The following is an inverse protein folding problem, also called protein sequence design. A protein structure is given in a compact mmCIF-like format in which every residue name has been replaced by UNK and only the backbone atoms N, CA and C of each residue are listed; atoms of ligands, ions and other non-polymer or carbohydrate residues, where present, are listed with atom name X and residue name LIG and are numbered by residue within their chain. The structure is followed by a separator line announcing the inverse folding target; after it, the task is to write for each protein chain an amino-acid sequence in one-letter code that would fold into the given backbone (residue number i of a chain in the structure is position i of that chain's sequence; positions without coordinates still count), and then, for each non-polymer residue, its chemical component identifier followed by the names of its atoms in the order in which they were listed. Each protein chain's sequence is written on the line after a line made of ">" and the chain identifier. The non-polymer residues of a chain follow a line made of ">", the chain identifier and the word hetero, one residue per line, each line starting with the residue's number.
data_IF_794938475935
#
_entry.id   IF_794938475935
#
_cell.length_a   1.000
_cell.length_b   1.000
_cell.length_c   1.000
_cell.angle_alpha   90.00
_cell.angle_beta   90.00
_cell.angle_gamma   90.00
#
_symmetry.space_group_name_H-M   'P 1'
#
loop_
_entity.id
_entity.type
_entity.pdbx_description
1 polymer ?
#
# COMPACT_ATOMS: atom_id res chain seq x y z
N UNK A 1 10.85 27.00 -9.49
CA UNK A 1 9.32 25.84 -10.27
C UNK A 1 8.53 26.21 -9.33
N UNK A 2 7.33 26.53 -10.52
CA UNK A 2 5.95 26.61 -9.62
C UNK A 2 5.64 25.04 -8.86
N UNK A 3 5.28 25.45 -7.92
CA UNK A 3 4.37 23.99 -7.13
C UNK A 3 3.02 23.46 -7.65
N UNK A 4 3.13 22.36 -8.04
CA UNK A 4 2.11 22.05 -8.81
C UNK A 4 0.94 21.76 -8.65
N UNK A 5 0.24 22.41 -8.72
CA UNK A 5 -1.27 22.93 -8.47
C UNK A 5 -2.63 21.48 -8.45
N UNK A 6 -3.38 20.79 -7.68
CA UNK A 6 -4.13 20.05 -7.44
C UNK A 6 -5.55 20.66 -8.33
N UNK A 7 -5.61 19.56 -8.84
CA UNK A 7 -6.79 19.98 -9.54
C UNK A 7 -7.67 20.89 -9.30
N UNK A 8 -8.43 21.45 -9.24
CA UNK A 8 -9.13 22.21 -8.56
C UNK A 8 -10.72 21.40 -7.80
N UNK A 9 -10.96 20.23 -8.83
CA UNK A 9 -12.20 19.89 -8.59
C UNK A 9 -12.13 18.50 -7.70
N UNK A 10 -11.29 17.93 -7.79
CA UNK A 10 -10.51 16.73 -7.02
C UNK A 10 -11.19 16.45 -5.76
N UNK A 11 -11.78 15.38 -5.29
CA UNK A 11 -12.58 14.54 -4.17
C UNK A 11 -11.77 13.68 -3.23
N UNK A 12 -12.32 14.00 -2.08
CA UNK A 12 -11.43 12.97 -1.08
C UNK A 12 -12.99 12.31 -0.32
N UNK A 13 -12.03 11.06 -0.46
CA UNK A 13 -13.14 10.09 -0.32
C UNK A 13 -12.09 9.12 1.49
N UNK A 14 -13.26 8.63 2.13
CA UNK A 14 -12.50 8.11 3.34
C UNK A 14 -13.61 6.62 3.79
N UNK A 15 -12.39 5.73 3.61
CA UNK A 15 -13.11 3.97 3.98
C UNK A 15 -12.77 3.64 5.38
N UNK A 16 -13.87 3.49 6.75
CA UNK A 16 -13.28 2.98 7.39
C UNK A 16 -13.19 1.26 7.37
N UNK A 17 -12.56 0.58 7.61
CA UNK A 17 -12.50 -0.70 7.26
C UNK A 17 -11.94 -1.75 8.79
N UNK A 18 -12.72 -2.41 9.25
CA UNK A 18 -12.58 -2.99 10.62
C UNK A 18 -11.39 -4.58 9.95
N UNK A 19 -10.52 -4.31 11.53
CA UNK A 19 -10.06 -5.76 11.73
C UNK A 19 -10.17 -7.21 10.87
N UNK A 20 -9.71 -7.98 10.28
CA UNK A 20 -10.47 -9.10 10.16
C UNK A 20 -9.69 -10.26 11.10
N UNK A 21 -9.63 -11.42 10.81
CA UNK A 21 -9.34 -12.59 11.34
C UNK A 21 -7.64 -12.80 11.11
N UNK A 22 -6.87 -12.50 9.84
CA UNK A 22 -5.76 -12.87 9.24
C UNK A 22 -5.38 -11.13 8.85
N UNK A 23 -5.86 -10.04 8.79
CA UNK A 23 -5.55 -8.39 8.80
C UNK A 23 -5.41 -7.23 10.21
N UNK A 24 -4.77 -7.50 10.37
CA UNK A 24 -5.14 -6.13 11.62
C UNK A 24 -6.03 -5.10 11.26
N UNK A 25 -6.00 -4.19 9.88
CA UNK A 25 -6.31 -3.19 9.59
C UNK A 25 -6.40 -2.02 10.63
N UNK A 26 -5.80 -0.99 10.57
CA UNK A 26 -5.65 -0.13 11.37
C UNK A 26 -7.19 0.82 11.27
N UNK A 27 -7.53 1.27 12.45
CA UNK A 27 -8.56 1.95 12.45
C UNK A 27 -8.46 2.84 11.91
N UNK A 28 -7.64 3.91 11.26
CA UNK A 28 -7.19 4.81 10.65
C UNK A 28 -7.90 4.40 9.37
N UNK A 29 -9.26 5.88 8.85
CA UNK A 29 -9.52 5.27 7.27
C UNK A 29 -8.34 5.43 6.43
N UNK A 30 -8.75 4.55 5.46
CA UNK A 30 -8.17 4.89 3.72
C UNK A 30 -8.43 6.44 3.86
N UNK A 31 -7.60 6.89 2.42
CA UNK A 31 -8.41 7.64 2.66
C UNK A 31 -7.58 7.53 0.92
N UNK A 32 -9.16 8.34 0.06
CA UNK A 32 -8.43 8.49 -1.29
C UNK A 32 -8.69 9.59 -2.10
N UNK A 33 -7.53 10.15 -2.90
CA UNK A 33 -7.63 11.60 -3.25
C UNK A 33 -8.31 11.39 -4.88
N UNK A 34 -9.80 11.56 -5.19
CA UNK A 34 -9.77 11.33 -6.62
C UNK A 34 -9.60 12.38 -7.43
N UNK A 35 -8.54 11.71 -8.56
CA UNK A 35 -8.22 13.16 -10.07
C UNK A 35 -7.33 14.43 -8.99
N UNK A 36 -6.27 13.75 -8.56
CA UNK A 36 -5.89 15.06 -7.34
C UNK A 36 -5.03 15.82 -8.38
N UNK A 37 -3.97 15.41 -9.58
CA UNK A 37 -3.53 15.82 -10.29
C UNK A 37 -3.80 16.04 -11.67
N UNK A 38 -3.91 17.51 -12.68
CA UNK A 38 -4.56 17.62 -13.70
C UNK A 38 -3.78 16.39 -14.58
N UNK A 39 -4.54 15.69 -15.90
CA UNK A 39 -3.97 14.47 -16.39
C UNK A 39 -3.50 14.99 -17.47
N UNK A 40 -3.23 15.94 -17.97
CA UNK A 40 -2.47 16.55 -19.10
C UNK A 40 -1.35 17.11 -18.90
N UNK A 41 -0.71 16.84 -18.05
CA UNK A 41 0.70 17.81 -17.33
C UNK A 41 1.57 16.13 -17.92
N UNK A 42 2.39 15.92 -18.94
CA UNK A 42 4.06 15.57 -19.03
C UNK A 42 4.48 15.94 -17.62
N UNK A 43 5.27 14.85 -16.81
CA UNK A 43 6.42 15.08 -15.54
C UNK A 43 5.17 14.54 -14.14
N UNK A 44 4.12 13.59 -14.34
CA UNK A 44 3.39 13.37 -13.41
C UNK A 44 4.29 12.16 -12.17
N UNK A 45 5.06 11.92 -12.62
CA UNK A 45 6.05 11.36 -11.71
C UNK A 45 7.05 12.00 -11.07
N UNK A 46 7.52 12.84 -12.02
CA UNK A 46 8.54 13.99 -11.15
C UNK A 46 7.73 14.68 -10.25
N UNK A 47 6.66 15.19 -10.72
CA UNK A 47 5.55 15.71 -9.89
C UNK A 47 5.35 15.29 -8.25
N UNK A 48 5.16 14.05 -8.48
CA UNK A 48 4.66 13.48 -7.42
C UNK A 48 5.88 13.01 -7.03
N UNK A 49 6.64 12.95 -7.16
CA UNK A 49 8.16 12.91 -6.06
C UNK A 49 8.54 13.91 -5.67
N UNK A 50 8.84 14.87 -6.16
CA UNK A 50 9.14 16.42 -5.30
C UNK A 50 7.78 16.67 -4.52
N UNK A 51 6.30 16.50 -4.78
CA UNK A 51 5.18 16.67 -3.53
C UNK A 51 5.67 15.79 -2.52
N UNK A 52 5.98 14.38 -2.57
CA UNK A 52 6.28 14.01 -1.45
C UNK A 52 7.88 14.15 -0.71
N UNK A 53 8.55 14.68 -1.19
CA UNK A 53 9.44 15.13 -0.40
C UNK A 53 9.28 16.12 -0.08
N UNK A 54 8.67 17.11 -0.18
CA UNK A 54 8.63 18.54 0.71
C UNK A 54 7.19 18.33 1.54
N UNK A 55 6.38 16.82 1.63
CA UNK A 55 6.09 16.78 2.94
C UNK A 55 6.62 15.26 4.10
N UNK A 56 7.96 15.57 3.68
CA UNK A 56 8.35 14.12 4.37
C UNK A 56 7.52 12.92 4.03
N UNK A 57 7.95 12.79 2.99
CA UNK A 57 7.63 11.44 2.40
C UNK A 57 8.70 11.04 1.40
N UNK A 58 9.00 9.93 1.27
CA UNK A 58 10.06 9.14 0.11
C UNK A 58 9.38 8.42 -0.53
N UNK A 59 9.52 8.83 -1.59
CA UNK A 59 9.17 7.56 -2.84
C UNK A 59 9.89 6.70 -2.89
N UNK A 60 9.40 5.68 -3.22
CA UNK A 60 10.25 4.45 -2.74
C UNK A 60 10.39 3.41 -4.42
N UNK A 61 9.15 3.42 -4.98
CA UNK A 61 9.04 2.70 -5.86
C UNK A 61 8.24 2.86 -7.24
N UNK A 62 7.90 2.72 -8.54
CA UNK A 62 7.24 2.65 -9.18
C UNK A 62 6.83 1.26 -10.14
N UNK A 63 6.29 0.80 -10.30
CA UNK A 63 5.78 -0.42 -10.68
C UNK A 63 4.70 -0.44 -11.90
N UNK A 64 4.81 -0.80 -13.13
CA UNK A 64 3.91 -1.49 -13.78
C UNK A 64 3.39 -3.01 -13.05
N UNK A 65 1.60 -2.75 -12.71
CA UNK A 65 1.50 -4.22 -12.33
C UNK A 65 0.74 -5.06 -14.29
N UNK A 66 1.01 -6.56 -13.44
CA UNK A 66 0.36 -7.38 -13.99
C UNK A 66 -0.51 -8.03 -13.85
N UNK A 67 -0.82 -8.76 -13.53
CA UNK A 67 -2.19 -9.59 -13.71
C UNK A 67 -2.64 -9.30 -12.05
N UNK A 68 -2.29 -9.67 -10.99
CA UNK A 68 -2.37 -9.30 -9.75
C UNK A 68 -1.16 -9.75 -8.40
N UNK A 69 -1.22 -9.63 -7.18
CA UNK A 69 -0.25 -9.92 -6.25
C UNK A 69 -1.05 -10.26 -5.21
N UNK A 70 -0.06 -10.89 -4.47
CA UNK A 70 -0.94 -11.25 -2.61
C UNK A 70 -1.21 -10.41 -2.54
N UNK A 71 -2.16 -10.35 -1.51
CA UNK A 71 -3.07 -9.41 -0.20
C UNK A 71 -1.74 -9.28 0.77
N UNK A 72 -1.43 -8.17 0.95
CA UNK A 72 -0.26 -7.94 1.90
C UNK A 72 -0.35 -6.38 2.41
N UNK A 73 0.09 -6.26 3.68
CA UNK A 73 0.55 -5.10 4.52
C UNK A 73 1.48 -4.93 5.12
N UNK A 74 1.86 -3.15 5.37
CA UNK A 74 2.44 -2.72 5.91
C UNK A 74 2.50 -2.53 7.28
N UNK A 75 3.16 -3.52 8.19
CA UNK A 75 2.79 -3.22 10.09
C UNK A 75 3.82 -2.17 10.60
N UNK A 76 4.33 -1.55 10.33
CA UNK A 76 5.60 -0.67 10.58
C UNK A 76 5.38 0.46 9.95
N UNK A 77 5.08 1.19 8.30
CA UNK A 77 4.11 2.13 7.75
C UNK A 77 3.06 2.84 7.70
N UNK A 78 2.82 4.17 7.46
CA UNK A 78 1.89 3.91 6.51
C UNK A 78 2.01 4.13 4.96
N UNK A 79 1.60 3.67 3.72
CA UNK A 79 1.85 4.18 2.17
C UNK A 79 0.73 4.82 1.86
N UNK A 80 1.45 5.78 1.02
CA UNK A 80 0.92 6.37 -0.01
C UNK A 80 1.09 6.06 -1.66
N UNK A 81 0.11 5.73 -2.38
CA UNK A 81 0.52 5.05 -3.55
C UNK A 81 -0.85 5.83 -4.68
N UNK A 82 0.20 6.40 -6.00
CA UNK A 82 -0.50 7.03 -6.67
C UNK A 82 -0.69 6.42 -8.24
N UNK A 83 -1.56 6.77 -8.87
CA UNK A 83 -1.63 5.84 -10.33
C UNK A 83 -1.48 6.97 -11.67
N UNK A 84 -0.19 7.03 -12.03
CA UNK A 84 0.39 7.05 -12.99
C UNK A 84 0.10 6.97 -14.53
N UNK A 85 -0.79 5.77 -14.83
CA UNK A 85 -1.31 5.65 -16.24
C UNK A 85 -2.20 4.16 -15.93
N UNK A 86 -3.14 4.19 -16.82
CA UNK A 86 -3.90 3.25 -16.75
C UNK A 86 -5.16 2.65 -15.94
N UNK A 87 -6.07 1.86 -15.72
CA UNK A 87 -6.95 1.50 -14.64
C UNK A 87 -6.43 -0.02 -13.60
N UNK A 88 -7.05 0.37 -12.90
CA UNK A 88 -7.23 -1.29 -12.05
C UNK A 88 -8.24 -1.54 -10.99
N UNK A 89 -8.53 -2.45 -10.21
CA UNK A 89 -9.33 -2.68 -9.32
C UNK A 89 -8.14 -2.77 -7.82
N UNK A 90 -8.24 -2.17 -6.68
CA UNK A 90 -7.66 -2.76 -5.64
C UNK A 90 -8.53 -3.16 -4.49
N UNK A 91 -8.45 -4.52 -3.73
CA UNK A 91 -8.93 -4.92 -2.74
C UNK A 91 -8.52 -4.25 -1.99
N UNK A 92 -8.99 -3.59 -0.39
CA UNK A 92 -8.38 -3.39 0.57
C UNK A 92 -8.89 -3.91 1.78
N UNK A 93 -8.21 -4.30 2.66
CA UNK A 93 -8.49 -4.92 4.27
C UNK A 93 -9.13 -6.69 4.37
N UNK A 94 -8.53 -7.10 3.64
CA UNK A 94 -8.62 -8.49 3.16
C UNK A 94 -7.72 -9.50 3.12
N UNK A 95 -6.96 -10.69 3.91
CA UNK A 95 -6.22 -11.38 3.11
C UNK A 95 -7.00 -12.61 2.22
N UNK A 96 -5.57 -13.02 1.24
CA UNK A 96 -6.29 -14.33 0.32
C UNK A 96 -6.01 -15.87 1.58
N UNK A 97 -6.90 -16.25 0.92
CA UNK A 97 -7.21 -17.62 2.22
C UNK A 97 -6.45 -18.87 0.99
N UNK A 98 -6.12 -18.37 -0.18
CA UNK A 98 -5.60 -19.54 -1.29
C UNK A 98 -4.05 -19.23 -1.52
N UNK A 99 -3.40 -20.33 -1.74
CA UNK A 99 -1.71 -19.93 -2.01
C UNK A 99 -1.69 -19.26 -3.47
N UNK A 100 -2.53 -19.66 -4.07
CA UNK A 100 -2.51 -19.29 -5.68
C UNK A 100 -3.65 -17.91 -5.54
N UNK A 101 -2.88 -16.82 -5.68
CA UNK A 101 -3.19 -14.75 -6.07
C UNK A 101 -4.69 -15.02 -6.84
N UNK A 102 -4.24 -15.41 -8.05
CA UNK A 102 -5.17 -16.06 -9.41
C UNK A 102 -6.78 -16.15 -8.65
N UNK A 103 -6.75 -17.53 -7.86
CA UNK A 103 -7.89 -18.04 -6.85
C UNK A 103 -8.68 -16.65 -6.18
N UNK A 104 -7.84 -15.72 -5.69
CA UNK A 104 -8.35 -14.89 -4.66
C UNK A 104 -8.72 -13.46 -5.79
N UNK A 105 -9.29 -13.32 -6.59
CA UNK A 105 -9.54 -12.42 -7.76
C UNK A 105 -10.98 -11.51 -7.34
N UNK A 106 -11.65 -13.17 -7.82
CA UNK A 106 -13.47 -12.73 -7.59
C UNK A 106 -14.01 -13.58 -6.55
N UNK A 107 -13.72 -14.68 -6.73
CA UNK A 107 -14.37 -15.63 -5.55
C UNK A 107 -13.95 -15.76 -4.26
N UNK A 108 -15.15 -15.14 -3.21
CA UNK A 108 -15.26 -14.93 -2.03
C UNK A 108 -14.97 -15.61 -0.85
N UNK A 109 -14.79 -16.79 -1.30
CA UNK A 109 -14.34 -17.94 -0.66
C UNK A 109 -13.09 -18.25 -0.57
N UNK A 110 -12.19 -17.60 -1.56
CA UNK A 110 -10.52 -17.74 -1.38
C UNK A 110 -9.98 -16.09 -1.08
N UNK A 111 -11.02 -15.30 -0.26
CA UNK A 111 -10.51 -13.86 0.42
C UNK A 111 -11.38 -14.04 1.79
N UNK A 112 -10.85 -12.88 2.78
CA UNK A 112 -11.65 -12.67 4.31
C UNK A 112 -13.09 -11.94 3.60
N UNK A 113 -14.00 -11.98 4.35
CA UNK A 113 -14.85 -10.96 4.09
C UNK A 113 -14.69 -10.20 5.25
N UNK A 114 -14.96 -8.77 4.91
CA UNK A 114 -14.48 -7.09 5.08
C UNK A 114 -13.94 -6.42 5.16
N UNK A 115 -13.31 -6.82 3.59
CA UNK A 115 -12.53 -5.81 2.86
C UNK A 115 -13.49 -5.02 1.71
N UNK A 116 -12.60 -4.16 1.23
CA UNK A 116 -13.58 -3.41 -0.02
C UNK A 116 -13.00 -3.61 -1.34
N UNK A 117 -13.50 -3.25 -2.31
CA UNK A 117 -12.92 -3.40 -3.64
C UNK A 117 -13.19 -1.92 -4.45
N UNK A 118 -11.99 -1.04 -4.52
CA UNK A 118 -12.22 0.38 -5.12
C UNK A 118 -11.96 -0.33 -6.64
N UNK A 119 -12.11 0.99 -7.39
CA UNK A 119 -11.84 1.37 -8.57
C UNK A 119 -10.54 2.08 -8.96
N UNK A 120 -9.38 2.18 -9.46
CA UNK A 120 -8.52 2.83 -9.56
C UNK A 120 -8.11 3.26 -10.74
N UNK A 121 -7.75 4.86 -11.11
CA UNK A 121 -7.80 5.14 -12.44
C UNK A 121 -6.40 6.26 -12.20
N UNK A 122 -5.86 6.17 -13.11
CA UNK A 122 -4.52 7.70 -13.66
C UNK A 122 -5.10 8.65 -12.62
N UNK A 123 -3.99 9.46 -11.59
CA UNK A 123 -4.35 10.33 -11.14
C UNK A 123 -5.17 9.93 -9.75
N UNK A 124 -5.74 9.12 -9.50
CA UNK A 124 -5.95 9.11 -7.92
C UNK A 124 -4.88 8.53 -7.15
N UNK A 125 -4.78 8.74 -6.22
CA UNK A 125 -3.90 8.42 -4.77
C UNK A 125 -4.79 7.86 -3.79
N UNK A 126 -3.90 6.75 -3.32
CA UNK A 126 -4.51 6.35 -2.27
C UNK A 126 -3.34 6.29 -0.80
N UNK A 127 -3.68 6.82 0.33
CA UNK A 127 -3.06 6.83 1.50
C UNK A 127 -3.71 5.60 2.37
N UNK A 128 -2.69 4.73 2.44
CA UNK A 128 -3.15 3.81 3.45
C UNK A 128 -2.62 3.52 4.81
N UNK A 129 -3.72 3.51 5.88
CA UNK A 129 -2.88 3.79 7.05
C UNK A 129 -1.97 1.89 7.51
N UNK A 130 -1.24 2.11 8.25
CA UNK A 130 -0.10 1.07 8.12
C UNK A 130 -0.94 -0.30 9.15
N UNK A 131 -0.98 -1.28 8.45
CA UNK A 131 -2.08 -2.70 8.73
C UNK A 131 -2.96 -2.88 8.14
N UNK A 132 -2.81 -1.69 7.04
CA UNK A 132 -4.69 -1.88 5.67
C UNK A 132 -3.85 -3.05 4.89
N UNK A 133 -4.26 -4.00 4.90
CA UNK A 133 -4.17 -5.20 3.82
C UNK A 133 -4.58 -4.53 2.29
N UNK A 134 -3.42 -4.17 0.89
CA UNK A 134 -4.04 -4.41 -0.52
C UNK A 134 -3.67 -5.34 -0.81
N UNK A 135 -4.24 -5.31 -2.41
CA UNK A 135 -4.04 -6.21 -3.87
C UNK A 135 -4.62 -5.12 -5.13
N UNK A 136 -3.98 -5.24 -6.21
CA UNK A 136 -4.14 -4.52 -7.06
C UNK A 136 -4.36 -6.29 -7.53
N UNK A 137 -5.34 -5.94 -8.87
CA UNK A 137 -5.81 -6.74 -9.82
C UNK A 137 -6.60 -6.37 -10.82
N UNK A 138 -6.89 -6.76 -11.87
CA UNK A 138 -7.76 -6.39 -13.13
C UNK A 138 -6.89 -4.94 -13.66
N UNK A 139 -5.87 -5.01 -13.96
CA UNK A 139 -5.29 -3.75 -14.33
C UNK A 139 -5.11 -4.09 -16.24
N UNK A 140 -5.26 -2.72 -16.63
CA UNK A 140 -5.83 -2.42 -17.97
C UNK A 140 -4.56 -0.47 -18.67
N UNK A 141 -4.41 -1.01 -19.43
CA UNK A 141 -4.30 -2.33 -20.65
C UNK A 141 -3.37 -3.58 -19.68
N UNK A 142 -3.93 -4.63 -20.03
CA UNK A 142 -3.41 -5.64 -19.85
C UNK A 142 -1.48 -5.99 -20.00
N UNK A 143 -0.72 -5.59 -18.89
CA UNK A 143 1.07 -5.60 -19.23
C UNK A 143 1.40 -6.13 -18.54
N UNK A 144 2.87 -7.02 -19.06
CA UNK A 144 3.52 -7.66 -17.87
C UNK A 144 4.14 -6.84 -16.51
N UNK A 145 4.35 -7.43 -15.59
CA UNK A 145 4.84 -6.89 -14.24
C UNK A 145 6.02 -5.67 -14.85
N UNK A 146 6.81 -4.64 -14.04
CA UNK A 146 7.53 -3.93 -14.97
C UNK A 146 8.19 -3.32 -13.90
N UNK A 147 9.31 -3.10 -13.39
CA UNK A 147 10.39 -2.28 -12.29
C UNK A 147 10.23 -1.14 -13.35
N UNK A 148 9.57 -0.18 -13.14
CA UNK A 148 9.96 1.41 -13.93
C UNK A 148 10.54 2.41 -13.17
N UNK A 149 10.91 1.43 -11.61
CA UNK A 149 12.32 2.07 -10.85
C UNK A 149 13.52 2.44 -11.47
N UNK A 150 13.99 3.88 -11.70
CA UNK A 150 15.21 4.10 -12.33
C UNK A 150 15.69 2.94 -12.14
N UNK A 151 16.69 2.53 -13.41
CA UNK A 151 17.35 1.12 -13.59
C UNK A 151 16.86 -0.05 -13.00
N UNK A 152 15.67 -0.26 -13.40
CA UNK A 152 15.11 -1.59 -13.36
C UNK A 152 14.99 -1.99 -11.89
N UNK A 153 15.47 -1.38 -10.09
CA UNK A 153 15.62 -1.37 -9.20
C UNK A 153 13.89 -1.38 -8.82
N UNK A 154 13.86 -2.89 -7.19
CA UNK A 154 12.63 -2.44 -6.80
C UNK A 154 12.67 -1.72 -6.23
N UNK A 155 13.66 -1.12 -5.19
CA UNK A 155 13.40 0.12 -4.48
C UNK A 155 14.37 1.31 -5.35
N UNK A 156 14.14 2.54 -4.81
CA UNK A 156 14.98 4.01 -5.21
C UNK A 156 15.43 4.50 -4.28
N UNK A 157 16.64 5.21 -3.79
CA UNK A 157 16.92 5.99 -3.21
C UNK A 157 16.63 7.61 -3.25
N UNK A 158 16.49 8.09 -2.49
CA UNK A 158 16.20 9.64 -2.20
C UNK A 158 17.42 10.33 -2.68
N UNK A 159 17.79 11.29 -4.12
CA UNK A 159 18.85 12.27 -4.46
C UNK A 159 19.04 12.47 -5.46
N UNK A 160 19.12 13.64 -5.41
CA UNK A 160 19.17 14.41 -6.95
C UNK A 160 19.40 13.42 -8.52
N UNK A 161 19.90 12.62 -8.43
CA UNK A 161 20.45 11.44 -9.60
C UNK A 161 19.08 10.98 -9.74
N UNK A 162 18.17 10.38 -8.89
CA UNK A 162 16.90 9.47 -9.23
C UNK A 162 15.94 10.63 -9.72
N UNK A 163 15.68 11.28 -9.24
CA UNK A 163 15.51 12.95 -9.45
C UNK A 163 15.35 13.11 -11.04
N UNK A 164 16.33 13.11 -11.83
CA UNK A 164 16.87 13.60 -13.13
C UNK A 164 16.42 12.05 -13.80
N UNK A 165 16.59 10.53 -12.91
CA UNK A 165 16.60 9.61 -13.95
C UNK A 165 14.84 9.20 -14.35
N UNK A 166 13.92 9.99 -13.22
CA UNK A 166 12.63 9.63 -13.44
C UNK A 166 12.12 10.07 -14.50
N UNK A 167 13.09 11.48 -15.76
CA UNK A 167 12.44 11.35 -16.63
C UNK A 167 12.26 10.34 -17.65
N UNK A 168 13.33 9.29 -17.55
CA UNK A 168 13.59 8.12 -17.94
C UNK A 168 12.31 7.43 -18.25
N UNK A 169 11.39 7.04 -17.13
CA UNK A 169 10.28 6.80 -17.21
C UNK A 169 9.20 7.10 -17.68
N UNK A 170 8.89 8.66 -17.77
CA UNK A 170 8.25 9.64 -18.28
C UNK A 170 8.95 9.57 -20.02
N UNK A 171 9.86 9.31 -20.67
CA UNK A 171 10.27 9.26 -21.81
C UNK A 171 9.79 7.96 -22.81
N UNK A 172 10.09 6.77 -21.86
CA UNK A 172 9.69 6.00 -22.38
C UNK A 172 8.09 5.39 -22.53
N UNK A 173 7.56 5.81 -21.79
CA UNK A 173 6.11 6.06 -21.76
C UNK A 173 5.56 4.73 -20.48
N UNK A 174 4.67 4.91 -20.25
CA UNK A 174 3.65 3.92 -19.43
C UNK A 174 2.64 3.14 -20.45
N UNK A 175 2.56 1.99 -20.58
CA UNK A 175 1.66 1.01 -21.65
C UNK A 175 0.41 0.54 -20.79
N UNK A 176 1.26 -0.07 -19.41
CA UNK A 176 -0.11 -0.57 -18.63
C UNK A 176 -0.47 0.05 -17.75
N UNK A 177 -1.11 -0.37 -16.23
CA UNK A 177 -1.75 -0.11 -15.40
C UNK A 177 -0.02 0.29 -14.61
N UNK A 178 0.29 1.48 -13.86
CA UNK A 178 1.26 1.74 -13.22
C UNK A 178 0.92 2.76 -12.36
N UNK A 179 1.55 2.48 -11.15
CA UNK A 179 1.47 3.64 -9.60
C UNK A 179 2.73 3.57 -9.28
N UNK A 180 3.22 4.49 -8.49
CA UNK A 180 4.44 5.23 -7.64
C UNK A 180 3.88 4.85 -5.87
N UNK A 181 4.84 4.38 -5.35
CA UNK A 181 4.22 4.07 -3.81
C UNK A 181 5.53 5.23 -3.48
N UNK A 182 5.39 5.43 -2.15
CA UNK A 182 6.44 6.30 -1.07
C UNK A 182 5.81 5.91 0.60
N UNK A 183 6.98 5.87 1.35
CA UNK A 183 6.37 6.35 3.19
C UNK A 183 6.95 7.40 3.82
N UNK A 184 6.42 7.57 4.62
CA UNK A 184 6.67 8.69 5.71
C UNK A 184 8.38 8.44 5.60
N UNK A 185 9.25 10.10 6.06
CA UNK A 185 10.29 10.13 6.16
C UNK A 185 10.91 8.82 7.54
N UNK A 186 12.23 8.48 7.38
CA UNK A 186 12.52 7.21 8.43
C UNK A 186 12.09 6.06 8.31
N UNK A 187 11.10 5.39 7.54
CA UNK A 187 10.47 4.64 7.53
C UNK A 187 11.41 3.69 6.53
N UNK A 188 11.47 2.54 6.96
CA UNK A 188 12.03 1.16 5.60
C UNK A 188 11.37 0.48 5.03
N UNK A 189 11.50 0.61 3.57
CA UNK A 189 10.39 -0.20 2.64
C UNK A 189 11.08 -1.47 2.89
N UNK A 190 10.07 -2.76 2.75
CA UNK A 190 10.75 -4.04 2.65
C UNK A 190 10.02 -4.81 3.41
N UNK A 191 9.17 -4.45 4.60
CA UNK A 191 8.67 -5.21 5.57
C UNK A 191 7.29 -5.26 5.07
N UNK A 192 6.90 -6.21 4.41
CA UNK A 192 5.23 -6.54 4.46
C UNK A 192 5.07 -7.69 4.52
N UNK A 193 3.56 -7.74 5.22
CA UNK A 193 3.11 -8.79 5.73
C UNK A 193 1.90 -9.56 5.09
N UNK A 194 1.99 -11.19 5.36
CA UNK A 194 0.52 -11.35 4.75
C UNK A 194 -0.43 -11.97 5.66
N UNK A 195 -1.95 -11.97 5.23
CA UNK A 195 -2.12 -12.77 6.04
C UNK A 195 -2.04 -13.63 7.36
N UNK A 196 -2.37 -13.67 8.67
CA UNK A 196 -1.93 -14.13 9.62
C UNK A 196 -0.24 -14.34 10.22
N UNK A 197 0.32 -13.25 9.48
CA UNK A 197 1.68 -13.12 9.74
C UNK A 197 1.47 -12.05 10.89
N UNK A 198 1.97 -11.81 11.56
CA UNK A 198 2.18 -10.31 12.66
C UNK A 198 0.96 -10.86 13.26
N UNK A 199 0.23 -11.70 13.31
CA UNK A 199 -1.29 -11.56 14.25
C UNK A 199 -1.09 -11.29 15.67
N UNK A 200 0.02 -11.47 16.52
CA UNK A 200 0.08 -11.29 17.84
C UNK A 200 0.71 -10.15 17.84
N UNK A 201 0.87 -9.19 16.94
CA UNK A 201 1.91 -7.82 16.90
C UNK A 201 0.74 -6.80 16.78
N UNK A 202 -0.67 -6.82 16.25
CA UNK A 202 -1.59 -5.97 16.17
C UNK A 202 -1.38 -4.63 16.78
N UNK A 203 -1.40 -4.70 17.78
CA UNK A 203 -1.79 -3.58 18.94
C UNK A 203 -0.14 -2.75 18.68
N UNK A 204 0.90 -3.55 18.19
CA UNK A 204 1.87 -2.55 17.99
C UNK A 204 1.41 -1.85 16.55
N UNK A 205 1.02 -2.80 15.65
CA UNK A 205 0.42 -2.24 14.10
C UNK A 205 -0.23 -1.17 14.37
N UNK A 206 -1.53 -0.73 14.95
CA UNK A 206 -2.33 -0.04 15.49
C UNK A 206 -1.83 1.26 16.16
N UNK A 207 -1.10 1.01 16.65
CA UNK A 207 -0.17 1.87 17.76
C UNK A 207 1.31 3.01 16.58
N UNK A 208 1.23 2.28 15.38
CA UNK A 208 1.53 3.47 14.66
C UNK A 208 1.06 4.62 14.22
N UNK A 209 1.79 5.95 14.58
CA UNK A 209 1.23 7.08 14.91
C UNK A 209 1.07 7.65 13.24
N UNK A 210 0.39 8.79 13.26
CA UNK A 210 -0.05 9.60 12.24
C UNK A 210 1.37 10.24 11.95
N UNK A 211 1.28 10.00 10.23
CA UNK A 211 2.43 11.13 9.80
C UNK A 211 2.41 12.42 10.14
N UNK A 212 3.38 13.62 10.45
CA UNK A 212 3.22 14.81 10.76
C UNK A 212 2.54 15.95 9.60
N UNK A 213 3.19 15.51 8.64
CA UNK A 213 2.29 15.95 6.97
C UNK A 213 1.28 14.50 6.31
N UNK A 214 0.65 14.99 5.46
CA UNK A 214 0.01 14.44 4.96
C UNK A 214 0.47 14.34 3.24
N UNK A 215 1.00 13.87 2.58
CA UNK A 215 1.70 13.43 1.07
C UNK A 215 1.21 13.87 0.54
N UNK A 216 0.22 14.68 0.02
CA UNK A 216 -0.44 15.52 -0.60
C UNK A 216 -0.89 16.89 -0.26
N UNK A 217 -1.10 16.99 0.32
CA UNK A 217 -1.82 18.51 1.15
C UNK A 217 -1.18 19.04 2.47
N UNK A 218 0.14 18.62 3.17
CA UNK A 218 0.56 18.63 3.87
C UNK A 218 0.40 18.81 5.50
N UNK A 219 -0.17 20.20 5.67
CA UNK A 219 -0.26 20.27 7.18
C UNK A 219 -1.92 20.68 7.10
N UNK A 220 -2.66 20.59 5.81
CA UNK A 220 -3.96 21.17 5.88
C UNK A 220 -4.87 20.24 6.69
N UNK A 221 -6.27 20.39 7.04
CA UNK A 221 -7.02 20.07 7.79
C UNK A 221 -7.89 19.23 6.95
N UNK A 222 -7.92 19.23 5.52
CA UNK A 222 -8.18 18.59 4.77
C UNK A 222 -7.85 17.02 4.72
N UNK A 223 -6.25 16.85 4.66
CA UNK A 223 -5.46 15.60 4.77
C UNK A 223 -5.90 14.83 6.39
N UNK A 224 -4.58 13.73 6.37
CA UNK A 224 -4.25 13.40 7.82
C UNK A 224 -5.01 14.20 9.11
N UNK A 225 -4.05 15.42 8.90
CA UNK A 225 -4.25 16.13 9.93
C UNK A 225 -5.78 16.26 10.53
N UNK A 226 -6.68 16.78 9.58
CA UNK A 226 -8.12 16.60 10.03
C UNK A 226 -9.15 15.16 10.01
N UNK A 227 -8.85 14.28 9.22
CA UNK A 227 -9.32 12.58 8.57
C UNK A 227 -8.32 11.80 9.70
N UNK A 228 -7.87 11.74 10.36
CA UNK A 228 -7.27 11.43 11.07
C UNK A 228 -7.03 11.72 12.73
N UNK A 229 -8.09 12.63 12.90
CA UNK A 229 -8.02 13.13 13.96
C UNK A 229 -9.37 11.94 14.88
N UNK A 230 -8.61 11.85 16.19
CA UNK A 230 -9.30 11.24 17.37
C UNK A 230 -8.63 9.74 17.91
N UNK A 231 -9.28 9.09 18.69
CA UNK A 231 -8.90 7.72 18.81
C UNK A 231 -9.08 6.30 17.61
N UNK A 232 -8.96 6.98 16.26
CA UNK A 232 -9.14 5.84 15.10
C UNK A 232 -8.46 5.04 15.06
N UNK A 233 -7.01 5.12 15.62
CA UNK A 233 -6.01 4.26 15.95
C UNK A 233 -6.71 3.65 17.40
N UNK A 234 -6.66 2.15 17.31
CA UNK A 234 -7.16 1.42 18.44
C UNK A 234 -6.88 1.36 19.24
N UNK A 235 -7.18 1.85 20.51
CA UNK A 235 -6.02 1.96 22.17
C UNK A 235 -5.51 0.75 22.56
N UNK A 236 -4.10 1.29 23.16
CA UNK A 236 -2.78 0.85 24.17
C UNK A 236 -3.55 0.00 24.62
N UNK A 237 -3.57 -1.73 24.05
CA UNK A 237 -3.75 -2.52 25.27
C UNK A 237 -2.70 -2.84 25.93
N UNK A 238 -2.74 -2.04 27.51
CA UNK A 238 -1.88 -2.41 28.33
C UNK A 238 -1.31 -4.22 28.26
N UNK A 239 0.08 -3.76 27.69
CA UNK A 239 0.35 -5.35 27.47
C UNK A 239 0.32 -6.39 28.69
N UNK A 240 -0.27 -6.33 29.54
CA UNK A 240 -0.82 -7.68 30.53
C UNK A 240 -1.81 -8.46 30.29
N UNK A 241 -2.98 -7.60 29.23
CA UNK A 241 -4.12 -8.33 29.40
C UNK A 241 -4.30 -8.03 27.76
N UNK A 242 -3.79 -8.76 26.92
CA UNK A 242 -4.56 -9.56 25.45
C UNK A 242 -5.60 -10.30 26.17
N UNK A 243 -7.02 -10.16 26.04
CA UNK A 243 -7.88 -11.41 26.13
C UNK A 243 -7.77 -11.86 24.50
N UNK A 244 -7.11 -12.99 24.79
CA UNK A 244 -7.34 -14.01 24.07
C UNK A 244 -8.82 -14.37 23.46
N UNK A 245 -9.21 -14.47 22.24
CA UNK A 245 -10.65 -14.83 22.48
C UNK A 245 -10.88 -16.17 23.13
N UNK A 246 -11.53 -15.98 24.17
CA UNK A 246 -11.44 -17.08 25.59
C UNK A 246 -12.14 -18.32 24.81
N UNK A 247 -12.43 -18.41 23.66
CA UNK A 247 -12.31 -20.03 23.16
C UNK A 247 -11.53 -19.87 21.67
N UNK A 248 -10.60 -20.61 21.74
CA UNK A 248 -9.75 -21.21 20.49
C UNK A 248 -10.86 -21.88 19.50
N UNK A 249 -11.12 -21.11 18.37
CA UNK A 249 -12.00 -22.19 17.38
C UNK A 249 -10.83 -23.25 16.91
N UNK A 250 -10.88 -23.98 16.67
CA UNK A 250 -10.16 -25.44 16.16
C UNK A 250 -9.63 -25.11 14.81
N UNK A 251 -9.82 -23.75 14.17
CA UNK A 251 -9.05 -23.69 12.82
C UNK A 251 -8.20 -22.11 13.14
N UNK A 252 -8.09 -22.12 14.56
CA UNK A 252 -6.93 -21.15 14.71
C UNK A 252 -5.52 -22.24 14.51
N UNK A 253 -4.64 -21.84 13.63
CA UNK A 253 -3.47 -22.85 13.13
C UNK A 253 -2.34 -22.40 13.95
N UNK A 254 -2.11 -23.13 14.55
CA UNK A 254 -1.34 -23.41 16.01
C UNK A 254 0.57 -22.92 15.18
N UNK A 255 0.84 -21.76 15.69
CA UNK A 255 2.43 -21.58 15.05
C UNK A 255 3.14 -22.18 14.92
N UNK A 256 4.30 -22.41 14.32
CA UNK A 256 4.74 -23.13 13.50
C UNK A 256 6.51 -23.73 14.73
N UNK A 257 6.55 -24.36 15.17
CA UNK A 257 7.44 -25.10 15.96
C UNK A 257 9.18 -24.76 14.91
N UNK A 258 9.99 -24.14 15.85
CA UNK A 258 11.33 -24.35 15.84
C UNK A 258 12.06 -25.02 14.89
N UNK A 259 12.14 -24.72 13.69
CA UNK A 259 12.30 -26.07 12.79
C UNK A 259 11.65 -26.43 11.34
N UNK A 260 10.50 -25.55 11.33
CA UNK A 260 9.63 -26.85 10.14
C UNK A 260 10.13 -25.54 8.67
N UNK A 261 9.68 -26.29 7.37
CA UNK A 261 10.01 -26.23 6.20
C UNK A 261 9.21 -25.10 6.10
N UNK A 262 8.84 -23.98 6.90
CA UNK A 262 7.75 -22.68 6.73
C UNK A 262 8.87 -21.59 7.32
N UNK A 263 10.19 -22.03 7.91
CA UNK A 263 11.59 -21.28 8.20
C UNK A 263 12.04 -20.38 6.79
N UNK A 264 11.65 -20.88 5.84
CA UNK A 264 12.62 -20.87 4.22
C UNK A 264 11.80 -19.56 3.54
N UNK A 265 10.52 -18.98 4.33
CA UNK A 265 10.19 -17.48 3.90
C UNK A 265 10.73 -16.09 4.22
N UNK A 266 12.16 -16.40 4.68
CA UNK A 266 12.94 -15.32 5.00
C UNK A 266 13.08 -14.74 3.55
N UNK A 267 12.85 -14.79 2.45
CA UNK A 267 13.53 -14.65 1.09
C UNK A 267 12.63 -14.68 0.23
N UNK A 268 11.82 -13.71 -0.03
CA UNK A 268 10.77 -13.55 -0.76
C UNK A 268 11.24 -12.94 -1.95
N UNK A 269 12.22 -12.18 -2.43
CA UNK A 269 13.84 -12.13 -3.34
C UNK A 269 13.84 -13.37 -4.56
N UNK A 270 13.68 -14.43 -3.58
CA UNK A 270 13.58 -15.86 -4.82
C UNK A 270 12.06 -16.63 -4.91
N UNK A 271 11.09 -16.08 -4.68
CA UNK A 271 9.71 -16.30 -5.17
C UNK A 271 9.24 -15.36 -6.27
N UNK A 272 9.91 -14.03 -6.51
CA UNK A 272 9.96 -13.13 -8.25
C UNK A 272 10.36 -13.58 -8.80
N UNK A 273 11.49 -14.32 -8.64
CA UNK A 273 12.48 -15.10 -9.58
C UNK A 273 12.13 -16.46 -10.14
N UNK A 274 11.43 -17.07 -9.27
CA UNK A 274 10.11 -18.10 -9.63
C UNK A 274 9.47 -17.61 -11.15
N UNK A 275 8.51 -16.65 -10.50
CA UNK A 275 7.47 -16.12 -11.31
C UNK A 275 7.47 -16.06 -13.00
N UNK A 276 9.16 -15.51 -13.10
CA UNK A 276 9.81 -14.50 -14.44
C UNK A 276 10.12 -15.89 -15.15
N UNK A 277 10.39 -17.10 -14.83
CA UNK A 277 10.59 -18.41 -15.70
C UNK A 277 9.55 -19.88 -15.95
#
# INVERSE_FOLDING_TARGET
>A
MTTPHPNPEFKIETYHIAPTDLIPNSGWPLIVYRQFYPFDELKISTKFYDLLLSNDWHPKWIYQYGETQRSHYHPTAHEVMAVLSGSARIRFGAADLSQDPLQSLEDPKYFEKGGITLDAQKGDVFLLPAGLAHKTHYARPSAPFLLLTPEGRATMEVNSEYREKLREVEERGIEGFAMMGGYPKGYQPGYFAVGGEGALEYSRVWSIPPSKLDPLLGDSEMGTKGLWKGQGGYPKTSIEKETTPKEKPDWVVPFPEKGSWRADLRNIDQLEEKLAT
#
